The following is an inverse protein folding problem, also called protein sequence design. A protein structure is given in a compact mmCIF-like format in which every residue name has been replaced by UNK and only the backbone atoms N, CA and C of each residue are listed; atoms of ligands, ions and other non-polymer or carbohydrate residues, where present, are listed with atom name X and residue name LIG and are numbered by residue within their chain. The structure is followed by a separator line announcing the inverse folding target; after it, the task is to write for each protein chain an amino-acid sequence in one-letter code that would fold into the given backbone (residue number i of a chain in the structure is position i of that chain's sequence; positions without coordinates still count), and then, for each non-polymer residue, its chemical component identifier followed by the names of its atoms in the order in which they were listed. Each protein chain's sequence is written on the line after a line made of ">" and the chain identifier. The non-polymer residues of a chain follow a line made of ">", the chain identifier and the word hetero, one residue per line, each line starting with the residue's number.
data_IF_755544776580
#
_entry.id   IF_755544776580
#
_cell.length_a   1.000
_cell.length_b   1.000
_cell.length_c   1.000
_cell.angle_alpha   90.00
_cell.angle_beta   90.00
_cell.angle_gamma   90.00
#
_symmetry.space_group_name_H-M   'P 1'
#
loop_
_entity.id
_entity.type
_entity.pdbx_description
1 polymer ?
#
# COMPACT_ATOMS: atom_id res chain seq x y z
N UNK A 1 2.02 -1.82 7.18
CA UNK A 1 2.95 -2.36 5.55
C UNK A 1 3.95 -1.38 5.44
N UNK A 2 4.24 0.21 5.37
CA UNK A 2 5.41 0.63 5.69
C UNK A 2 6.77 0.26 6.50
N UNK A 3 6.57 -0.18 7.70
CA UNK A 3 7.61 -0.36 8.41
C UNK A 3 8.19 -1.82 8.17
N UNK A 4 7.04 -2.58 7.66
CA UNK A 4 7.26 -3.84 7.27
C UNK A 4 8.27 -4.05 6.47
N UNK A 5 7.98 -2.88 4.86
CA UNK A 5 8.64 -3.16 4.05
C UNK A 5 9.85 -2.52 3.71
N UNK A 6 10.37 -1.42 5.11
CA UNK A 6 11.58 -1.20 5.03
C UNK A 6 12.53 -1.64 5.68
N UNK A 7 11.80 -2.48 7.17
CA UNK A 7 12.72 -2.67 7.79
C UNK A 7 12.79 -4.37 8.20
N UNK A 8 11.57 -5.01 7.61
CA UNK A 8 11.36 -6.36 7.68
C UNK A 8 11.20 -7.32 6.25
N UNK A 9 11.58 -6.46 5.13
CA UNK A 9 11.02 -6.53 4.09
C UNK A 9 11.26 -8.22 3.24
N UNK A 10 12.09 -8.77 4.19
CA UNK A 10 11.69 -10.67 3.97
C UNK A 10 10.59 -11.26 4.48
N UNK A 11 9.22 -10.51 5.48
CA UNK A 11 8.28 -10.94 5.89
C UNK A 11 7.19 -10.50 5.07
N UNK A 12 7.44 -9.51 3.84
CA UNK A 12 6.71 -9.05 3.26
C UNK A 12 5.36 -9.72 2.03
N UNK A 13 4.22 -9.63 2.17
CA UNK A 13 3.59 -10.57 1.16
C UNK A 13 3.45 -10.17 -0.05
N UNK A 14 3.17 -10.39 -1.01
CA UNK A 14 3.40 -9.57 -2.16
C UNK A 14 2.25 -9.92 -2.57
N UNK A 15 1.28 -10.29 -1.91
CA UNK A 15 -0.42 -10.56 -2.69
C UNK A 15 -0.62 -8.67 -1.74
N UNK A 16 -0.30 -8.99 -0.37
CA UNK A 16 -0.62 -7.98 0.40
C UNK A 16 -0.47 -6.29 0.00
N UNK A 17 0.53 -6.52 -0.77
CA UNK A 17 1.44 -5.28 -1.64
C UNK A 17 0.67 -5.18 -2.93
N UNK A 18 0.07 -6.18 -3.94
CA UNK A 18 -0.75 -5.88 -4.72
C UNK A 18 -1.80 -5.63 -4.88
N UNK A 19 -2.40 -5.80 -3.63
CA UNK A 19 -3.73 -5.29 -3.30
C UNK A 19 -3.65 -3.90 -3.02
N UNK A 20 -2.68 -3.24 -2.09
CA UNK A 20 -2.53 -2.18 -2.03
C UNK A 20 -2.52 -1.30 -3.00
N UNK A 21 -1.82 -1.38 -4.15
CA UNK A 21 -1.55 -0.62 -5.49
C UNK A 21 -2.80 -0.45 -5.56
N UNK A 22 -3.36 -1.79 -6.37
CA UNK A 22 -4.50 -2.16 -6.97
C UNK A 22 -6.07 -1.10 -6.22
N UNK A 23 -5.91 -0.94 -5.16
CA UNK A 23 -7.06 -0.77 -4.36
C UNK A 23 -7.25 0.41 -3.52
N UNK A 24 -6.24 0.42 -2.44
CA UNK A 24 -5.66 1.54 -1.31
C UNK A 24 -5.41 2.46 -1.75
N UNK A 25 -4.23 2.74 -2.64
CA UNK A 25 -3.51 3.84 -3.39
C UNK A 25 -4.71 4.39 -4.29
N UNK A 26 -5.30 4.22 -5.41
CA UNK A 26 -6.45 4.70 -5.99
C UNK A 26 -7.36 5.31 -5.29
N UNK A 27 -7.91 4.77 -3.97
CA UNK A 27 -8.96 5.40 -3.39
C UNK A 27 -8.16 6.27 -2.70
N UNK A 28 -7.18 6.65 -1.76
CA UNK A 28 -6.40 7.47 -1.35
C UNK A 28 -6.49 8.43 -2.49
N UNK A 29 -5.85 8.12 -3.56
CA UNK A 29 -6.03 9.54 -4.35
C UNK A 29 -7.23 10.00 -4.66
N UNK A 30 -8.25 9.25 -4.75
CA UNK A 30 -9.56 9.99 -5.00
C UNK A 30 -10.26 11.10 -4.03
N UNK A 31 -9.68 10.78 -2.78
CA UNK A 31 -9.77 11.20 -1.60
C UNK A 31 -9.04 12.61 -1.86
N UNK A 32 -7.85 12.41 -2.18
CA UNK A 32 -7.31 13.90 -1.96
C UNK A 32 -7.49 14.42 -2.93
N UNK A 33 -7.83 14.37 -4.04
CA UNK A 33 -8.37 15.25 -5.17
C UNK A 33 -9.65 16.27 -4.04
N UNK A 34 -10.69 15.79 -3.75
CA UNK A 34 -11.44 15.90 -3.46
C UNK A 34 -11.11 17.14 -1.73
N UNK A 35 -10.36 17.20 -1.41
CA UNK A 35 -9.64 18.42 -0.61
C UNK A 35 -9.58 19.28 -1.84
#
# INVERSE_FOLDING_TARGET
>A
MRNILIHEYFGVDPDQVWNTVQKDIPELKRQLEKI
#
